data_IF_105036476802
#
_entry.id   IF_105036476802
#
_cell.length_a   1.000
_cell.length_b   1.000
_cell.length_c   1.000
_cell.angle_alpha   90.00
_cell.angle_beta   90.00
_cell.angle_gamma   90.00
#
_symmetry.space_group_name_H-M   'P 1'
#
loop_
_entity.id
_entity.type
_entity.pdbx_description
1 polymer ?
#
# COMPACT_ATOMS: atom_id res chain seq x y z
N UNK A 1 1.18 45.02 12.84
CA UNK A 1 1.58 44.03 14.33
C UNK A 1 2.42 45.01 14.88
N UNK A 2 3.52 46.23 14.78
CA UNK A 2 4.16 46.88 15.02
C UNK A 2 3.73 47.56 16.19
N UNK A 3 2.08 48.35 15.64
CA UNK A 3 1.53 49.56 16.18
C UNK A 3 0.80 49.05 17.34
N UNK A 4 0.58 47.51 17.08
CA UNK A 4 -0.19 46.94 18.42
C UNK A 4 0.84 46.62 19.35
N UNK A 5 2.01 46.25 18.89
CA UNK A 5 3.20 46.09 20.04
C UNK A 5 3.62 47.36 20.71
N UNK A 6 3.46 48.38 20.46
CA UNK A 6 3.96 49.64 20.92
C UNK A 6 2.92 49.61 21.75
N UNK A 7 1.47 49.87 21.47
CA UNK A 7 0.03 50.00 22.05
C UNK A 7 0.51 49.18 23.31
N UNK A 8 0.73 47.89 23.44
CA UNK A 8 0.63 47.50 24.36
C UNK A 8 2.06 47.82 25.20
N UNK A 9 2.66 48.01 24.77
CA UNK A 9 4.56 48.79 25.78
C UNK A 9 3.72 49.82 26.60
N UNK A 10 3.16 51.13 25.78
CA UNK A 10 2.90 51.87 26.26
C UNK A 10 1.59 51.73 27.45
N UNK A 11 0.90 51.11 27.44
CA UNK A 11 -0.64 50.42 28.29
C UNK A 11 0.22 49.87 29.80
N UNK A 12 1.41 48.82 29.17
CA UNK A 12 2.13 48.48 30.40
C UNK A 12 3.00 49.82 31.49
N UNK A 13 3.21 50.49 30.28
CA UNK A 13 4.02 51.58 31.69
C UNK A 13 3.32 52.04 32.01
N UNK A 14 1.81 52.52 31.64
CA UNK A 14 0.70 53.07 32.31
C UNK A 14 0.39 51.84 33.71
N UNK A 15 -0.06 50.84 33.45
CA UNK A 15 -0.30 50.04 34.30
C UNK A 15 0.69 49.92 35.51
N UNK A 16 1.93 49.63 35.79
CA UNK A 16 2.82 49.18 36.03
C UNK A 16 3.62 50.15 36.78
N UNK A 17 3.72 51.13 36.39
CA UNK A 17 4.92 52.83 36.82
C UNK A 17 5.95 52.10 35.92
N UNK A 18 5.98 52.09 35.26
CA UNK A 18 7.37 51.06 35.08
C UNK A 18 8.54 52.22 33.73
N UNK A 19 9.96 52.62 34.23
CA UNK A 19 10.71 53.28 33.33
C UNK A 19 10.73 52.39 31.68
N UNK A 20 11.09 53.59 30.83
CA UNK A 20 10.84 52.82 29.60
C UNK A 20 11.92 51.75 29.54
N UNK A 21 12.89 51.94 29.90
CA UNK A 21 14.17 50.87 29.92
C UNK A 21 13.72 49.62 30.94
N UNK A 22 13.42 49.66 31.85
CA UNK A 22 12.78 48.74 32.58
C UNK A 22 12.14 47.78 31.99
N UNK A 23 11.01 48.84 30.79
CA UNK A 23 9.60 47.55 30.38
C UNK A 23 10.78 46.90 28.78
N UNK A 24 11.56 47.80 28.07
CA UNK A 24 12.51 46.87 26.89
C UNK A 24 13.22 46.24 27.61
N UNK A 25 13.95 46.16 28.74
CA UNK A 25 14.66 44.78 29.50
C UNK A 25 13.22 43.74 29.78
N UNK A 26 12.20 43.57 30.35
CA UNK A 26 11.07 43.02 30.52
C UNK A 26 11.15 42.28 29.18
N UNK A 27 10.61 42.92 28.17
CA UNK A 27 10.50 42.31 26.93
C UNK A 27 11.98 41.71 26.24
N UNK A 28 12.89 41.84 26.46
CA UNK A 28 14.26 41.20 25.95
C UNK A 28 14.12 40.09 27.16
N UNK A 29 13.95 39.98 28.21
CA UNK A 29 13.99 38.96 28.74
C UNK A 29 12.84 37.69 28.59
N UNK A 30 11.66 38.13 28.29
CA UNK A 30 10.51 37.69 27.47
C UNK A 30 11.40 37.12 26.35
N UNK A 31 11.64 37.86 25.41
CA UNK A 31 11.88 37.04 23.74
C UNK A 31 13.38 36.10 23.82
N UNK A 32 14.39 36.43 25.18
CA UNK A 32 15.48 35.04 25.47
C UNK A 32 14.89 34.10 26.11
N UNK A 33 13.48 33.92 27.07
CA UNK A 33 13.36 32.77 27.53
C UNK A 33 12.16 32.13 26.24
N UNK A 34 11.50 33.21 25.22
CA UNK A 34 10.85 32.29 24.56
C UNK A 34 11.89 31.09 23.38
N UNK A 35 13.27 31.80 22.94
CA UNK A 35 14.02 31.44 21.99
C UNK A 35 14.79 30.66 23.11
N UNK A 36 14.93 30.39 24.04
CA UNK A 36 15.48 29.18 25.12
C UNK A 36 14.64 28.44 25.03
N UNK A 37 13.11 28.07 24.94
CA UNK A 37 12.00 27.26 25.17
C UNK A 37 12.29 26.85 23.53
N UNK A 38 11.98 27.50 22.43
CA UNK A 38 12.11 27.01 21.05
C UNK A 38 13.13 26.26 20.36
N UNK A 39 14.50 26.58 20.90
CA UNK A 39 16.05 25.49 21.28
C UNK A 39 15.74 24.75 21.82
N UNK A 40 14.75 24.26 23.25
CA UNK A 40 14.50 22.99 23.48
C UNK A 40 13.57 22.32 22.93
N UNK A 41 12.74 23.00 22.63
CA UNK A 41 11.56 22.34 21.61
C UNK A 41 12.03 21.62 20.45
N UNK A 42 12.85 22.15 19.52
CA UNK A 42 13.67 22.16 18.19
C UNK A 42 14.63 20.28 18.67
N UNK A 43 15.45 20.93 20.13
CA UNK A 43 16.16 19.74 20.34
C UNK A 43 15.48 18.29 20.83
N UNK A 44 14.25 18.54 21.47
CA UNK A 44 13.16 17.72 21.44
C UNK A 44 12.56 16.63 19.92
N UNK A 45 12.31 17.46 19.68
CA UNK A 45 12.27 17.50 18.45
C UNK A 45 12.94 16.10 16.98
N UNK A 46 14.23 17.27 17.18
CA UNK A 46 15.51 16.04 16.59
C UNK A 46 15.69 15.03 17.23
N UNK A 47 15.61 14.90 18.71
CA UNK A 47 15.70 13.26 19.60
C UNK A 47 14.72 12.82 19.26
N UNK A 48 13.45 13.25 18.98
CA UNK A 48 12.24 12.04 18.76
C UNK A 48 12.21 11.84 17.17
N UNK A 49 12.88 12.72 16.33
CA UNK A 49 12.81 12.06 15.01
C UNK A 49 14.07 10.78 15.13
N UNK A 50 15.32 11.16 15.19
CA UNK A 50 16.62 10.44 15.65
C UNK A 50 15.77 8.70 16.06
N UNK A 51 14.98 9.20 17.29
CA UNK A 51 14.95 7.72 18.07
C UNK A 51 13.88 7.06 16.96
N UNK A 52 13.10 7.35 16.53
CA UNK A 52 11.96 7.01 15.61
C UNK A 52 12.65 6.36 14.29
N UNK A 53 13.44 7.07 13.80
CA UNK A 53 14.68 6.36 12.60
C UNK A 53 15.30 5.06 13.05
N UNK A 54 15.73 5.32 14.38
CA UNK A 54 16.60 4.08 14.64
C UNK A 54 15.49 2.77 15.06
N UNK A 55 14.52 3.47 15.80
CA UNK A 55 13.37 1.98 16.05
C UNK A 55 13.14 1.72 14.54
N UNK A 56 13.23 2.15 13.95
CA UNK A 56 12.60 1.62 11.80
C UNK A 56 13.80 0.97 11.44
N UNK A 57 14.97 1.24 11.93
CA UNK A 57 16.01 0.81 11.33
C UNK A 57 16.10 -0.82 12.26
N UNK A 58 15.74 -0.77 13.30
CA UNK A 58 16.20 -2.21 14.31
C UNK A 58 14.80 -2.72 13.95
N UNK A 59 13.68 -2.56 13.94
CA UNK A 59 12.50 -3.22 13.18
C UNK A 59 13.33 -3.80 12.05
N UNK A 60 13.75 -3.15 10.88
CA UNK A 60 13.91 -3.29 9.92
C UNK A 60 15.52 -4.91 9.58
N UNK A 61 16.27 -3.97 10.61
CA UNK A 61 16.82 -5.26 10.74
C UNK A 61 16.72 -6.77 11.43
N UNK A 62 15.53 -6.42 12.02
CA UNK A 62 15.15 -7.81 12.67
C UNK A 62 14.28 -8.34 11.78
N UNK A 63 13.38 -8.14 10.85
CA UNK A 63 12.84 -8.25 9.67
C UNK A 63 13.87 -9.02 8.76
N UNK A 64 14.77 -8.08 8.49
CA UNK A 64 16.12 -9.24 7.30
C UNK A 64 16.24 -10.35 8.17
N UNK A 65 16.70 -10.52 9.40
CA UNK A 65 17.36 -11.53 10.29
C UNK A 65 16.33 -12.54 10.27
N UNK A 66 14.74 -12.21 10.60
CA UNK A 66 13.70 -12.71 10.16
C UNK A 66 13.24 -13.58 8.94
N UNK A 67 13.97 -12.88 8.07
CA UNK A 67 13.68 -13.78 6.21
C UNK A 67 14.73 -14.36 6.32
N UNK A 68 15.98 -13.89 6.64
CA UNK A 68 17.56 -14.85 6.67
C UNK A 68 17.34 -15.68 7.45
N UNK A 69 16.97 -16.33 8.55
CA UNK A 69 16.08 -17.46 9.01
C UNK A 69 15.02 -18.27 8.55
N UNK A 70 14.22 -17.68 7.81
CA UNK A 70 12.91 -18.25 7.11
C UNK A 70 13.83 -19.36 5.69
N UNK A 71 14.76 -18.36 5.23
CA UNK A 71 15.18 -18.56 4.33
C UNK A 71 16.23 -19.49 4.03
N UNK A 72 17.05 -19.84 5.50
CA UNK A 72 17.69 -21.23 5.60
C UNK A 72 17.14 -21.86 6.21
N UNK A 73 15.71 -21.90 6.95
CA UNK A 73 15.01 -23.34 7.38
C UNK A 73 14.38 -23.95 5.68
N UNK A 74 13.91 -23.11 4.93
CA UNK A 74 13.29 -23.68 3.97
C UNK A 74 14.20 -23.77 2.60
N UNK A 75 15.34 -23.71 2.91
CA UNK A 75 16.46 -24.63 1.78
C UNK A 75 16.95 -25.81 2.59
N UNK A 76 16.79 -25.97 4.13
CA UNK A 76 17.65 -26.82 4.74
C UNK A 76 16.13 -28.16 4.25
N UNK A 77 14.75 -27.66 4.23
CA UNK A 77 13.80 -28.33 4.35
C UNK A 77 13.72 -29.10 2.73
N UNK A 78 13.91 -27.78 1.80
CA UNK A 78 13.95 -28.42 0.36
C UNK A 78 14.78 -29.56 0.25
N UNK A 79 16.46 -29.79 0.80
CA UNK A 79 17.40 -30.70 0.48
C UNK A 79 16.77 -31.77 0.97
N UNK A 80 16.17 -31.84 2.73
CA UNK A 80 15.64 -32.66 3.02
C UNK A 80 14.83 -33.37 2.47
N UNK A 81 14.09 -33.10 1.62
CA UNK A 81 12.23 -33.29 1.10
C UNK A 81 12.63 -33.22 -0.62
N UNK A 82 13.46 -34.02 -1.70
CA UNK A 82 13.84 -33.60 -2.83
C UNK A 82 12.06 -33.91 -3.37
N UNK A 83 12.09 -32.94 -4.70
CA UNK A 83 10.65 -33.11 -5.25
C UNK A 83 11.26 -34.28 -6.15
N UNK A 84 10.30 -35.03 -6.02
CA UNK A 84 10.03 -36.00 -7.75
C UNK A 84 10.50 -35.55 -8.59
N UNK A 85 11.18 -35.66 -9.86
CA UNK A 85 11.09 -35.01 -11.17
C UNK A 85 10.12 -34.31 -11.44
N UNK A 86 9.71 -33.28 -11.58
CA UNK A 86 8.97 -32.69 -12.57
C UNK A 86 8.77 -33.12 -13.57
N UNK A 87 7.47 -33.61 -13.66
CA UNK A 87 6.60 -34.50 -14.68
C UNK A 87 6.05 -33.61 -15.88
N UNK A 88 5.53 -32.16 -14.90
CA UNK A 88 5.00 -31.46 -16.25
C UNK A 88 5.61 -30.52 -17.05
N UNK A 89 5.41 -30.38 -18.21
CA UNK A 89 6.76 -29.44 -18.77
C UNK A 89 6.43 -28.16 -18.48
N UNK A 90 5.10 -27.59 -18.11
CA UNK A 90 4.97 -26.16 -17.88
C UNK A 90 6.14 -25.68 -16.45
N UNK A 91 6.01 -27.05 -15.31
CA UNK A 91 6.55 -26.51 -13.99
C UNK A 91 8.22 -26.72 -14.16
N UNK A 92 8.66 -27.75 -15.24
CA UNK A 92 9.92 -28.08 -15.62
C UNK A 92 11.17 -26.91 -15.90
N UNK A 93 9.64 -26.41 -17.31
CA UNK A 93 10.10 -24.95 -17.80
C UNK A 93 10.52 -24.00 -16.68
N UNK A 94 9.44 -23.63 -16.12
CA UNK A 94 9.32 -22.51 -15.19
C UNK A 94 10.64 -23.04 -13.87
N UNK A 95 10.86 -23.84 -13.51
CA UNK A 95 11.91 -24.40 -12.52
C UNK A 95 13.04 -24.30 -13.35
N UNK A 96 13.21 -24.42 -14.44
CA UNK A 96 14.49 -24.19 -15.58
C UNK A 96 15.04 -22.98 -15.55
N UNK A 97 13.34 -21.86 -15.92
CA UNK A 97 13.85 -20.26 -15.40
C UNK A 97 14.28 -20.17 -14.16
N UNK A 98 14.07 -20.01 -13.34
CA UNK A 98 14.41 -19.97 -11.89
C UNK A 98 15.82 -20.17 -11.54
N UNK A 99 16.06 -21.90 -12.01
CA UNK A 99 17.57 -21.98 -11.78
C UNK A 99 18.49 -21.00 -12.75
N UNK A 100 18.14 -20.92 -13.59
CA UNK A 100 19.28 -19.79 -15.08
C UNK A 100 19.14 -18.65 -14.07
N UNK A 101 18.28 -18.16 -13.25
CA UNK A 101 18.28 -16.42 -12.56
C UNK A 101 18.91 -16.96 -11.51
N UNK A 102 18.51 -18.14 -10.66
CA UNK A 102 19.49 -18.14 -9.51
C UNK A 102 21.39 -18.79 -9.75
N UNK A 103 21.65 -19.25 -11.23
CA UNK A 103 22.81 -19.65 -11.61
C UNK A 103 23.63 -17.92 -11.94
N UNK A 104 22.59 -17.07 -12.39
CA UNK A 104 22.79 -16.09 -12.87
C UNK A 104 23.42 -14.82 -11.60
N UNK A 105 23.12 -15.03 -10.80
CA UNK A 105 22.87 -14.37 -9.51
C UNK A 105 24.32 -14.75 -8.53
N UNK A 106 24.93 -15.99 -8.81
CA UNK A 106 25.52 -16.43 -8.18
C UNK A 106 26.75 -16.36 -9.20
N UNK A 107 26.86 -16.05 -10.82
CA UNK A 107 27.82 -16.21 -11.38
C UNK A 107 28.79 -18.06 -11.37
N UNK A 108 27.48 -18.79 -11.39
CA UNK A 108 27.65 -20.45 -11.84
C UNK A 108 27.27 -20.74 -13.14
N UNK A 109 28.22 -21.73 -13.49
CA UNK A 109 27.62 -22.54 -15.10
C UNK A 109 26.19 -23.08 -14.49
N UNK A 110 24.96 -23.20 -15.37
CA UNK A 110 24.13 -23.71 -14.96
C UNK A 110 24.09 -25.65 -15.09
N UNK A 111 23.80 -26.31 -13.64
CA UNK A 111 23.91 -27.67 -13.79
C UNK A 111 23.25 -28.59 -14.84
N UNK A 112 23.85 -29.46 -15.19
CA UNK A 112 22.85 -30.56 -15.67
C UNK A 112 22.27 -30.98 -15.02
N UNK A 113 21.03 -31.90 -15.71
CA UNK A 113 19.73 -32.75 -14.47
C UNK A 113 19.91 -33.98 -14.47
N UNK A 114 21.21 -34.63 -15.70
CA UNK A 114 20.74 -36.10 -15.51
C UNK A 114 22.29 -36.55 -14.87
N UNK A 115 23.39 -35.46 -14.86
CA UNK A 115 24.57 -35.99 -13.67
C UNK A 115 24.92 -34.64 -13.41
N UNK A 116 24.15 -34.32 -11.79
CA UNK A 116 23.58 -33.17 -11.16
C UNK A 116 25.23 -33.32 -10.56
N UNK A 117 26.42 -32.28 -10.26
CA UNK A 117 27.22 -32.08 -8.90
C UNK A 117 26.67 -31.89 -7.68
N UNK A 118 27.00 -31.98 -6.65
CA UNK A 118 26.42 -31.47 -5.71
C UNK A 118 25.65 -30.44 -5.32
N UNK A 119 26.63 -29.36 -6.07
CA UNK A 119 25.61 -27.87 -5.52
C UNK A 119 24.91 -28.11 -6.90
N UNK A 120 25.17 -28.64 -8.16
CA UNK A 120 23.69 -28.39 -9.10
C UNK A 120 22.70 -29.26 -8.29
N UNK A 121 23.05 -30.61 -7.76
CA UNK A 121 21.34 -30.97 -7.10
C UNK A 121 20.74 -30.25 -6.27
N UNK A 122 21.70 -29.55 -5.24
CA UNK A 122 20.68 -28.76 -4.16
C UNK A 122 20.33 -27.92 -5.01
N UNK A 123 21.21 -26.88 -6.31
CA UNK A 123 20.16 -25.22 -6.73
C UNK A 123 18.57 -26.29 -7.95
N UNK A 124 18.91 -27.44 -8.09
CA UNK A 124 18.33 -28.05 -9.20
C UNK A 124 16.78 -28.36 -7.98
N UNK A 125 16.86 -28.69 -6.87
CA UNK A 125 15.87 -28.63 -5.84
C UNK A 125 15.46 -27.82 -5.43
N UNK A 126 16.13 -26.95 -5.18
CA UNK A 126 15.92 -25.81 -4.67
C UNK A 126 14.94 -25.25 -5.96
N UNK A 127 14.86 -24.88 -6.93
CA UNK A 127 14.55 -24.48 -7.85
C UNK A 127 12.89 -24.57 -8.38
N UNK A 128 12.90 -26.35 -8.47
CA UNK A 128 11.97 -27.10 -8.36
C UNK A 128 10.90 -26.37 -7.13
N UNK A 129 11.31 -27.11 -5.86
CA UNK A 129 10.44 -26.42 -4.82
C UNK A 129 9.62 -24.61 -4.68
N UNK A 130 10.56 -23.78 -5.88
CA UNK A 130 10.03 -22.47 -5.80
C UNK A 130 8.95 -22.74 -7.18
N UNK A 131 9.49 -23.30 -8.46
CA UNK A 131 8.61 -23.46 -9.22
C UNK A 131 7.25 -23.98 -8.61
N UNK A 132 7.12 -24.79 -7.82
CA UNK A 132 5.84 -25.34 -7.37
C UNK A 132 5.13 -24.27 -6.49
N UNK A 133 5.85 -24.20 -5.65
CA UNK A 133 5.56 -22.98 -4.81
C UNK A 133 5.07 -21.48 -5.72
N UNK A 134 5.41 -21.02 -6.76
CA UNK A 134 5.09 -20.08 -7.75
C UNK A 134 3.69 -20.49 -8.22
N UNK A 135 3.60 -21.58 -8.74
CA UNK A 135 2.96 -22.24 -9.99
C UNK A 135 1.04 -22.55 -8.42
N UNK A 136 1.30 -22.63 -7.36
CA UNK A 136 0.77 -23.09 -6.11
C UNK A 136 0.11 -21.40 -6.07
N UNK A 137 1.20 -20.29 -6.21
CA UNK A 137 0.71 -18.51 -5.51
C UNK A 137 -0.09 -18.35 -6.68
N UNK A 138 0.41 -18.29 -8.08
CA UNK A 138 -0.36 -18.28 -9.43
C UNK A 138 -1.71 -18.51 -9.78
N UNK A 139 -1.66 -20.11 -9.03
CA UNK A 139 -3.80 -20.60 -9.04
C UNK A 139 -4.09 -19.74 -7.61
N UNK A 140 -3.54 -19.71 -6.47
CA UNK A 140 -4.39 -18.93 -5.73
C UNK A 140 -5.07 -17.19 -6.11
N UNK A 141 -3.87 -17.07 -6.67
CA UNK A 141 -4.17 -15.75 -7.72
C UNK A 141 -5.47 -15.50 -8.47
N UNK A 142 -5.84 -16.37 -9.08
CA UNK A 142 -6.24 -16.82 -10.47
C UNK A 142 -7.77 -16.84 -9.86
N UNK A 143 -7.86 -17.98 -8.80
CA UNK A 143 -8.81 -18.16 -7.94
C UNK A 143 -9.42 -16.93 -7.41
N UNK A 144 -9.20 -16.22 -7.05
CA UNK A 144 -9.26 -15.11 -6.16
C UNK A 144 -10.20 -13.97 -7.51
N UNK A 145 -8.92 -13.76 -8.57
CA UNK A 145 -9.83 -12.94 -9.68
C UNK A 145 -11.12 -13.55 -10.33
N UNK A 146 -11.08 -14.47 -10.25
CA UNK A 146 -12.31 -15.74 -10.75
C UNK A 146 -13.64 -15.36 -9.93
N UNK A 147 -13.22 -15.63 -8.19
CA UNK A 147 -14.28 -15.13 -7.80
C UNK A 147 -14.69 -13.80 -8.03
N UNK A 148 -14.03 -12.81 -7.94
CA UNK A 148 -14.12 -11.35 -8.37
C UNK A 148 -15.33 -11.09 -9.46
N UNK A 149 -14.57 -11.48 -10.44
CA UNK A 149 -15.13 -11.41 -11.85
C UNK A 149 -16.33 -11.85 -11.72
N UNK A 150 -16.95 -13.01 -11.03
CA UNK A 150 -18.42 -13.71 -10.10
C UNK A 150 -19.41 -12.35 -9.96
N UNK A 151 -18.65 -11.99 -8.87
CA UNK A 151 -19.24 -10.99 -8.01
C UNK A 151 -19.71 -9.71 -9.43
N UNK A 152 -18.71 -9.27 -9.77
CA UNK A 152 -18.92 -8.18 -10.79
C UNK A 152 -20.01 -8.09 -11.88
N UNK A 153 -20.17 -9.88 -12.46
CA UNK A 153 -20.83 -9.97 -13.57
C UNK A 153 -22.57 -10.38 -12.48
N UNK A 154 -22.31 -10.90 -11.45
CA UNK A 154 -23.67 -10.78 -10.39
C UNK A 154 -24.18 -9.49 -10.15
N UNK A 155 -23.26 -8.30 -10.01
CA UNK A 155 -23.57 -6.83 -9.81
C UNK A 155 -24.02 -6.69 -11.58
N UNK A 156 -23.21 -6.56 -12.45
CA UNK A 156 -24.25 -5.86 -13.36
C UNK A 156 -25.34 -6.57 -14.22
N UNK A 157 -26.03 -7.64 -13.59
CA UNK A 157 -27.35 -8.29 -13.59
C UNK A 157 -28.12 -7.83 -12.96
N UNK A 158 -28.01 -7.58 -11.69
CA UNK A 158 -28.38 -7.10 -10.99
C UNK A 158 -29.40 -5.58 -11.06
N UNK A 159 -27.93 -4.65 -11.39
CA UNK A 159 -28.30 -3.52 -12.41
C UNK A 159 -28.85 -2.93 -13.65
N UNK A 160 -28.75 -4.48 -14.03
CA UNK A 160 -29.63 -4.98 -15.52
C UNK A 160 -30.95 -4.90 -15.74
N UNK A 161 -31.42 -5.97 -14.29
CA UNK A 161 -32.52 -5.99 -13.68
C UNK A 161 -33.21 -4.77 -13.32
N UNK A 162 -32.57 -4.31 -12.49
CA UNK A 162 -33.68 -2.53 -12.03
C UNK A 162 -33.47 -2.04 -12.68
N UNK A 163 -32.69 -1.60 -13.96
CA UNK A 163 -33.25 -0.28 -15.35
C UNK A 163 -34.71 -0.82 -16.04
N UNK A 164 -34.51 -2.30 -16.61
CA UNK A 164 -35.88 -2.89 -16.85
C UNK A 164 -37.07 -2.93 -15.97
N UNK A 165 -36.93 -3.08 -14.76
CA UNK A 165 -38.05 -2.85 -13.76
C UNK A 165 -38.40 -1.32 -13.84
N UNK A 166 -37.45 0.01 -13.75
CA UNK A 166 -37.88 0.92 -13.59
C UNK A 166 -38.16 1.85 -14.89
N UNK A 167 -37.98 1.27 -16.28
CA UNK A 167 -38.82 1.19 -17.32
C UNK A 167 -40.01 0.89 -17.81
N UNK A 168 -39.92 -0.38 -17.24
CA UNK A 168 -41.33 -1.02 -16.96
C UNK A 168 -42.63 -0.22 -16.30
N UNK A 169 -41.66 0.69 -14.89
CA UNK A 169 -43.30 1.29 -14.62
C UNK A 169 -43.34 2.72 -15.16
N UNK A 170 -42.48 3.12 -15.55
CA UNK A 170 -43.24 4.51 -16.50
C UNK A 170 -43.84 4.34 -17.44
N UNK A 171 -43.77 3.18 -18.17
CA UNK A 171 -44.35 3.22 -19.28
C UNK A 171 -45.61 2.95 -18.88
N UNK A 172 -46.29 2.08 -17.64
CA UNK A 172 -47.59 2.39 -17.56
C UNK A 172 -48.07 3.28 -17.30
N UNK A 173 -47.40 4.42 -16.13
CA UNK A 173 -47.98 5.54 -15.33
C UNK A 173 -48.84 6.56 -17.12
N UNK A 174 -48.20 6.41 -18.53
CA UNK A 174 -47.93 7.02 -19.71
C UNK A 174 -49.59 7.02 -20.53
N UNK A 175 -50.73 6.14 -19.71
CA UNK A 175 -52.09 5.54 -20.41
C UNK A 175 -53.31 6.41 -20.11
N UNK A 176 -53.32 7.10 -19.24
CA UNK A 176 -54.42 8.40 -18.96
C UNK A 176 -54.29 9.41 -19.47
N UNK A 177 -54.76 9.82 -20.11
CA UNK A 177 -55.59 10.94 -21.08
C UNK A 177 -55.27 12.00 -22.58
N UNK A 178 -56.43 10.98 -23.03
CA UNK A 178 -56.52 11.77 -24.27
C UNK A 178 -58.08 11.83 -24.41
N UNK A 179 -58.48 13.33 -23.87
CA UNK A 179 -59.72 13.67 -23.64
C UNK A 179 -60.34 13.74 -25.93
N UNK A 180 -61.66 13.23 -26.25
CA UNK A 180 -61.64 13.34 -27.46
C UNK A 180 -62.08 15.05 -27.96
N UNK A 181 -61.38 14.63 -29.17
CA UNK A 181 -61.46 16.06 -30.04
C UNK A 181 -62.62 15.60 -31.24
N UNK A 182 -63.73 16.61 -31.07
CA UNK A 182 -64.51 16.19 -32.34
C UNK A 182 -64.51 17.67 -33.42
N UNK A 183 -64.40 17.00 -34.65
CA UNK A 183 -64.69 17.97 -35.52
C UNK A 183 -65.18 17.75 -36.72
N UNK A 184 -66.97 18.45 -36.52
CA UNK A 184 -67.92 18.58 -37.57
C UNK A 184 -67.15 18.81 -38.91
N UNK A 185 -67.59 18.44 -40.02
CA UNK A 185 -68.66 18.34 -41.07
C UNK A 185 -67.56 19.47 -41.83
N UNK A 186 -67.30 19.22 -43.30
CA UNK A 186 -68.12 20.01 -44.32
C UNK A 186 -67.31 19.63 -46.18
N UNK A 187 -68.06 19.43 -46.65
CA UNK A 187 -67.97 19.64 -48.07
C UNK A 187 -67.00 18.93 -48.59
N UNK A 188 -66.59 18.19 -50.11
CA UNK A 188 -67.88 18.08 -51.59
C UNK A 188 -67.74 16.98 -52.32
#
# INVERSE_FOLDING_TARGET
LRERVELIKQRLQELYAMTPEETERYFEEMRQQLQKKAMRDKLKKALKKRYMKEKRREKQAAAYCFVDQLFRSAMNFAVKNPVPPLVSIRLRHLSDIILEQLCDLRNISRPSRDEPDQQGAFMITVADWFAIAVEHVYYLVQLKKNQELEEIEKQKEMERGEKSSSSATKSSSLLMTVEPFEHEELFE
#
